data_IF_349711204779
#
_entry.id   IF_349711204779
#
_cell.length_a   1.000
_cell.length_b   1.000
_cell.length_c   1.000
_cell.angle_alpha   90.00
_cell.angle_beta   90.00
_cell.angle_gamma   90.00
#
_symmetry.space_group_name_H-M   'P 1'
#
loop_
_entity.id
_entity.type
_entity.pdbx_description
1 polymer ?
#
# COMPACT_ATOMS: atom_id res chain seq x y z
N UNK A 1 9.14 5.30 4.53
CA UNK A 1 10.20 5.44 5.02
C UNK A 1 10.04 6.66 5.97
N UNK A 2 9.28 7.55 5.27
CA UNK A 2 9.13 8.61 5.77
C UNK A 2 8.44 8.27 7.81
N UNK A 3 7.33 7.75 7.31
CA UNK A 3 6.70 7.65 8.56
C UNK A 3 7.61 6.60 9.33
N UNK A 4 8.27 5.93 9.21
CA UNK A 4 9.17 5.41 9.99
C UNK A 4 10.13 6.00 10.83
N UNK A 5 10.28 7.61 10.69
CA UNK A 5 11.00 8.44 11.30
C UNK A 5 10.39 9.51 12.27
N UNK A 6 8.42 9.11 12.35
CA UNK A 6 7.86 9.71 13.22
C UNK A 6 8.21 9.20 14.52
N UNK A 7 8.17 10.47 15.54
CA UNK A 7 8.10 10.03 16.63
C UNK A 7 7.25 10.60 17.62
N UNK A 8 6.83 12.11 16.95
CA UNK A 8 5.63 12.70 17.43
C UNK A 8 4.10 12.68 17.05
N UNK A 9 2.87 12.98 17.26
CA UNK A 9 1.92 12.74 16.80
C UNK A 9 1.60 13.14 15.10
N UNK A 10 1.28 12.41 14.15
CA UNK A 10 1.06 13.30 13.09
C UNK A 10 -0.80 12.84 12.97
N UNK A 11 -0.79 13.88 11.62
CA UNK A 11 -1.96 14.03 10.64
C UNK A 11 -2.46 12.63 9.71
N UNK A 12 -3.12 11.99 9.63
CA UNK A 12 -4.01 11.02 8.69
C UNK A 12 -5.07 11.78 8.48
N UNK A 13 -5.18 11.85 6.73
CA UNK A 13 -6.29 12.57 5.91
C UNK A 13 -7.36 11.79 5.51
N UNK A 14 -8.65 11.89 6.43
CA UNK A 14 -9.71 10.63 6.17
C UNK A 14 -10.11 10.91 5.01
N UNK A 15 -10.47 12.49 4.38
CA UNK A 15 -10.56 12.61 2.93
C UNK A 15 -9.82 12.65 1.75
N UNK A 16 -8.50 11.94 1.77
CA UNK A 16 -7.37 11.60 1.01
C UNK A 16 -7.63 10.61 0.67
N UNK A 17 -8.42 9.94 -0.01
CA UNK A 17 -8.14 8.82 -0.69
C UNK A 17 -7.45 8.46 -2.11
N UNK A 18 -6.91 6.56 -2.43
CA UNK A 18 -6.51 6.59 -3.47
C UNK A 18 -6.33 4.84 -3.32
N UNK A 19 -6.00 4.14 -4.63
CA UNK A 19 -5.41 2.48 -4.89
C UNK A 19 -4.20 2.64 -5.20
N UNK A 20 -3.69 1.94 -4.90
CA UNK A 20 -2.30 1.40 -5.33
C UNK A 20 -2.07 0.33 -4.69
N UNK A 21 -1.25 -0.22 -5.01
CA UNK A 21 -0.12 -1.96 -4.71
C UNK A 21 1.21 -1.54 -3.73
N UNK A 22 1.50 -2.41 -2.86
CA UNK A 22 2.95 -2.07 -2.91
C UNK A 22 4.09 -2.61 -4.14
N UNK A 23 5.09 -2.12 -3.75
CA UNK A 23 6.58 -2.60 -4.93
C UNK A 23 6.76 -4.09 -5.04
N UNK A 24 6.40 -4.99 -4.06
CA UNK A 24 6.24 -6.28 -3.89
C UNK A 24 5.48 -7.15 -4.67
N UNK A 25 3.73 -6.61 -4.61
CA UNK A 25 2.81 -7.26 -5.40
C UNK A 25 2.37 -6.71 -6.54
N UNK A 26 3.47 -4.95 -6.91
CA UNK A 26 4.07 -4.69 -8.10
C UNK A 26 4.94 -5.70 -8.87
N UNK A 27 5.99 -6.38 -8.21
CA UNK A 27 6.67 -7.23 -8.74
C UNK A 27 6.24 -8.43 -9.45
N UNK A 28 5.59 -8.90 -8.38
CA UNK A 28 5.52 -9.85 -8.54
C UNK A 28 3.55 -9.94 -9.59
N UNK A 29 2.90 -9.13 -9.95
CA UNK A 29 2.10 -8.81 -10.81
C UNK A 29 2.69 -8.51 -12.05
N UNK A 30 3.83 -7.93 -12.27
CA UNK A 30 5.10 -7.84 -13.79
C UNK A 30 5.72 -9.10 -13.96
N UNK A 31 5.93 -10.04 -13.50
CA UNK A 31 6.10 -11.43 -13.28
C UNK A 31 5.39 -12.33 -14.26
N UNK A 32 4.04 -12.14 -13.72
CA UNK A 32 3.13 -12.74 -13.63
C UNK A 32 2.26 -12.27 -15.67
N UNK A 33 2.44 -11.08 -15.67
CA UNK A 33 1.83 -10.30 -16.84
C UNK A 33 3.00 -10.51 -17.90
N UNK A 34 4.15 -11.07 -17.79
CA UNK A 34 4.91 -11.37 -18.89
C UNK A 34 4.79 -12.94 -18.89
N UNK A 35 4.16 -14.38 -18.06
CA UNK A 35 4.48 -14.97 -18.24
C UNK A 35 3.25 -15.05 -19.40
N UNK A 36 2.20 -14.19 -18.65
CA UNK A 36 0.69 -13.98 -19.74
C UNK A 36 0.36 -13.69 -20.84
N UNK A 37 1.44 -13.05 -21.36
CA UNK A 37 1.81 -12.05 -22.40
C UNK A 37 1.03 -10.89 -22.14
N UNK A 38 0.46 -10.46 -20.74
CA UNK A 38 -0.28 -9.05 -21.10
C UNK A 38 0.11 -8.14 -21.61
N UNK A 39 -0.33 -6.99 -22.51
CA UNK A 39 -0.70 -6.05 -23.37
C UNK A 39 -1.24 -5.28 -22.92
N UNK A 40 -0.98 -4.02 -23.49
CA UNK A 40 -1.62 -2.55 -23.54
C UNK A 40 -1.62 -2.29 -21.90
N UNK A 41 -2.08 -0.98 -21.72
CA UNK A 41 -2.77 -0.22 -20.41
C UNK A 41 -3.39 -1.04 -19.47
N UNK A 42 -3.07 -1.00 -18.10
CA UNK A 42 -3.62 -2.15 -17.08
C UNK A 42 -3.75 -1.54 -15.79
N UNK A 43 -4.69 -1.34 -15.21
CA UNK A 43 -4.83 -0.52 -13.72
C UNK A 43 -4.63 -1.65 -12.53
N UNK A 44 -3.04 -1.43 -12.12
CA UNK A 44 -2.81 -2.67 -11.12
C UNK A 44 -3.67 -2.37 -9.41
N UNK A 45 -4.93 -2.60 -9.50
CA UNK A 45 -5.91 -2.31 -8.19
C UNK A 45 -6.67 -2.89 -7.59
N UNK A 46 -6.87 -3.41 -6.28
CA UNK A 46 -7.83 -4.40 -6.08
C UNK A 46 -9.39 -3.68 -6.21
N UNK A 47 -9.26 -2.58 -7.07
CA UNK A 47 -10.91 -2.07 -6.46
C UNK A 47 -11.14 -1.64 -5.14
N UNK A 48 -10.60 -1.42 -4.53
CA UNK A 48 -10.96 -0.43 -2.93
C UNK A 48 -10.16 0.71 -3.19
N UNK A 49 -10.15 1.43 -2.51
CA UNK A 49 -9.57 2.83 -2.28
C UNK A 49 -9.44 2.72 -0.22
N UNK A 50 -8.33 3.50 -0.54
CA UNK A 50 -8.00 3.34 1.24
C UNK A 50 -7.99 4.60 1.59
N UNK A 51 -8.06 5.31 2.56
CA UNK A 51 -7.68 6.73 2.94
C UNK A 51 -6.29 6.65 2.97
N UNK A 52 -5.57 7.92 3.60
CA UNK A 52 -4.65 8.00 3.78
C UNK A 52 -4.20 7.58 5.26
N UNK A 53 -5.38 8.44 6.15
CA UNK A 53 -4.95 7.90 7.61
C UNK A 53 -5.36 6.32 7.88
N UNK A 54 -6.05 5.71 6.84
CA UNK A 54 -6.48 4.07 7.43
C UNK A 54 -4.72 3.22 6.84
N UNK A 55 -4.19 3.44 5.63
CA UNK A 55 -2.97 2.88 5.45
C UNK A 55 -2.27 3.28 6.48
N UNK A 56 -1.88 4.76 6.99
CA UNK A 56 -0.93 4.97 7.72
C UNK A 56 -1.41 4.01 9.39
N UNK A 57 -2.76 3.97 9.89
CA UNK A 57 -3.03 3.03 10.58
C UNK A 57 -2.37 1.70 10.54
N UNK A 58 -3.07 1.24 9.57
CA UNK A 58 -1.95 -0.29 8.67
C UNK A 58 -0.52 -0.35 9.43
N UNK A 59 0.09 0.95 8.59
CA UNK A 59 1.65 0.47 8.87
C UNK A 59 2.27 0.89 10.18
N UNK A 60 1.06 1.98 11.10
CA UNK A 60 1.65 1.77 12.55
C UNK A 60 1.05 0.53 13.03
N UNK A 61 0.06 0.11 13.19
CA UNK A 61 0.32 -1.67 13.53
C UNK A 61 1.20 -2.53 12.97
N UNK A 62 1.72 -2.62 12.18
CA UNK A 62 2.58 -3.72 11.60
C UNK A 62 3.91 -3.76 11.80
N UNK A 63 4.08 -2.25 11.43
CA UNK A 63 5.76 -1.86 11.70
C UNK A 63 6.20 -1.53 13.44
N UNK A 64 5.09 -0.46 13.49
CA UNK A 64 5.84 0.44 14.89
C UNK A 64 5.06 0.52 16.06
N UNK A 65 3.90 -0.89 16.46
CA UNK A 65 3.15 -1.49 17.27
C UNK A 65 2.05 -0.44 17.81
N UNK A 66 1.49 0.18 16.85
CA UNK A 66 0.84 1.13 17.41
C UNK A 66 1.02 2.14 18.54
N UNK A 67 3.13 2.94 18.38
CA UNK A 67 3.46 3.97 18.83
C UNK A 67 3.24 5.20 18.16
N UNK A 68 3.06 5.29 17.32
CA UNK A 68 2.47 6.87 17.17
C UNK A 68 1.21 7.02 16.75
N UNK A 69 1.11 8.57 17.11
CA UNK A 69 -0.29 9.22 17.42
C UNK A 69 -0.62 9.64 15.96
N UNK A 70 -1.77 8.60 15.43
CA UNK A 70 -2.47 9.26 14.08
C UNK A 70 -3.70 9.87 14.31
N UNK A 71 -3.67 11.19 14.34
CA UNK A 71 -4.84 12.61 13.98
C UNK A 71 -5.86 12.53 12.93
N UNK A 72 -7.05 12.23 13.36
CA UNK A 72 -7.63 12.15 12.12
C UNK A 72 -7.90 13.66 11.73
N UNK A 73 -8.25 13.57 10.02
CA UNK A 73 -7.84 15.19 9.56
C UNK A 73 -8.54 15.52 8.19
N UNK A 74 -9.85 16.07 8.48
CA UNK A 74 -10.60 16.19 6.88
C UNK A 74 -10.26 17.03 6.16
N UNK A 75 -8.63 17.95 7.40
CA UNK A 75 -8.28 19.52 5.77
C UNK A 75 -7.81 19.32 4.65
N UNK A 76 -7.35 18.18 3.91
CA UNK A 76 -7.07 17.29 2.82
C UNK A 76 -8.02 16.67 1.93
N UNK A 77 -8.81 16.98 1.06
CA UNK A 77 -9.59 16.23 0.00
C UNK A 77 -9.60 16.12 -1.02
N UNK A 78 -8.74 14.40 -1.60
CA UNK A 78 -8.48 14.28 -2.68
C UNK A 78 -8.71 12.94 -2.80
N UNK A 79 -8.77 12.52 -4.74
CA UNK A 79 -9.33 11.47 -4.87
C UNK A 79 -8.45 11.17 -5.84
N UNK A 80 -7.24 10.16 -5.70
CA UNK A 80 -6.33 9.47 -6.50
C UNK A 80 -7.19 8.02 -6.30
N UNK A 81 -8.08 7.88 -7.11
CA UNK A 81 -8.40 6.15 -7.18
C UNK A 81 -8.66 5.86 -8.93
N UNK A 82 -8.05 4.80 -9.26
CA UNK A 82 -8.17 3.88 -10.22
C UNK A 82 -8.98 3.10 -10.14
N UNK A 83 -9.63 1.80 -11.06
CA UNK A 83 -10.74 1.43 -11.36
C UNK A 83 -10.27 0.21 -12.86
N UNK A 84 -9.25 -0.99 -12.16
CA UNK A 84 -9.29 -2.13 -13.24
C UNK A 84 -10.69 -2.50 -14.08
N UNK A 85 -10.97 -2.33 -15.17
CA UNK A 85 -12.03 -2.86 -15.95
C UNK A 85 -11.35 -4.16 -16.93
N UNK A 86 -10.43 -4.22 -16.66
CA UNK A 86 -10.02 -5.72 -17.43
C UNK A 86 -10.43 -6.64 -16.82
N UNK A 87 -10.53 -7.63 -17.50
CA UNK A 87 -10.75 -9.29 -16.97
C UNK A 87 -9.74 -10.44 -17.68
N UNK A 88 -8.63 -9.71 -18.40
CA UNK A 88 -7.77 -10.66 -18.93
C UNK A 88 -6.73 -10.89 -18.68
N UNK A 89 -6.32 -10.48 -17.19
CA UNK A 89 -5.42 -10.55 -16.65
C UNK A 89 -5.53 -11.43 -14.96
N UNK A 90 -5.01 -12.75 -15.14
CA UNK A 90 -5.40 -13.85 -14.47
C UNK A 90 -4.45 -13.33 -12.77
N UNK A 91 -4.61 -11.90 -12.34
CA UNK A 91 -3.43 -12.03 -11.30
C UNK A 91 -4.92 -11.37 -9.97
N UNK A 92 -4.64 -11.64 -8.67
CA UNK A 92 -5.53 -11.57 -7.68
C UNK A 92 -4.70 -10.21 -6.81
N UNK A 93 -4.66 -9.17 -6.99
CA UNK A 93 -4.56 -8.41 -5.84
C UNK A 93 -4.57 -8.45 -4.62
N UNK A 94 -3.98 -8.35 -3.87
CA UNK A 94 -3.98 -8.56 -1.94
C UNK A 94 -5.03 -7.71 -1.70
N UNK A 95 -5.69 -7.25 -0.26
CA UNK A 95 -6.10 -6.81 0.26
C UNK A 95 -4.92 -5.88 1.06
N UNK A 96 -5.46 -4.35 1.08
CA UNK A 96 -3.92 -3.40 1.87
C UNK A 96 -3.60 -3.89 3.03
N UNK A 97 -4.63 -4.80 4.24
CA UNK A 97 -3.61 -5.44 5.13
C UNK A 97 -2.77 -6.44 4.45
N UNK A 98 -3.35 -7.50 3.68
CA UNK A 98 -2.37 -8.34 3.33
C UNK A 98 -0.61 -7.92 2.15
N UNK A 99 -1.28 -7.22 1.95
CA UNK A 99 -0.16 -6.35 1.20
C UNK A 99 1.11 -5.41 1.93
N UNK A 100 0.61 -5.42 3.28
CA UNK A 100 1.38 -4.36 4.21
C UNK A 100 1.81 -5.95 5.31
N UNK A 101 1.04 -6.59 5.47
CA UNK A 101 1.72 -7.95 6.50
C UNK A 101 3.04 -8.43 5.14
N UNK A 102 2.45 -8.78 3.69
CA UNK A 102 3.83 -9.54 2.97
C UNK A 102 4.82 -8.64 2.53
N UNK A 103 4.37 -6.87 2.70
CA UNK A 103 5.92 -5.71 2.94
C UNK A 103 6.71 -6.35 4.19
N UNK A 104 6.08 -6.58 5.20
CA UNK A 104 6.78 -6.40 6.83
C UNK A 104 7.23 -7.97 6.65
N UNK A 105 7.00 -8.56 6.20
CA UNK A 105 7.29 -9.93 6.25
C UNK A 105 8.85 -10.27 4.94
N UNK A 106 9.26 -9.43 3.97
CA UNK A 106 9.49 -8.91 3.07
C UNK A 106 11.12 -8.43 3.40
N UNK A 107 10.61 -7.19 4.78
CA UNK A 107 11.27 -6.36 5.15
C UNK A 107 12.10 -7.46 6.02
N UNK A 108 11.34 -8.19 7.01
CA UNK A 108 12.51 -9.05 7.77
C UNK A 108 13.23 -10.14 7.44
N UNK A 109 13.13 -10.41 6.00
CA UNK A 109 13.49 -11.67 4.85
C UNK A 109 15.03 -10.90 4.28
N UNK A 110 15.00 -9.15 4.35
CA UNK A 110 15.92 -8.67 3.15
C UNK A 110 16.38 -7.67 4.71
N UNK A 111 17.10 -7.41 6.02
CA UNK A 111 16.95 -6.57 6.73
C UNK A 111 18.09 -5.84 6.03
N UNK A 112 18.99 -6.26 5.57
CA UNK A 112 20.08 -5.71 4.74
C UNK A 112 19.61 -4.08 3.69
N UNK A 113 18.44 -4.65 2.94
CA UNK A 113 18.06 -3.82 2.38
C UNK A 113 17.07 -2.47 2.91
N UNK A 114 16.88 -2.83 4.20
CA UNK A 114 15.81 -1.61 4.97
C UNK A 114 16.64 -1.33 6.21
N UNK A 115 17.78 -0.43 6.46
CA UNK A 115 18.31 -0.71 7.59
C UNK A 115 17.40 0.49 8.29
N UNK A 116 16.42 1.04 8.06
CA UNK A 116 15.20 1.63 8.57
C UNK A 116 13.89 1.24 9.31
N UNK A 117 13.69 0.22 8.74
CA UNK A 117 12.80 -1.01 9.26
C UNK A 117 12.83 -1.51 10.44
#
# INVERSE_FOLDING_TARGET
>A
HWFMKQKEGINGFTRAVWTGVTTLTLAKAMEQALVQNLTGLYNLVNNQSITKYDLLCLFNKYFRNNEVVINRSESLVLDKTLICSRTDFNFVVPTYEQMVIEKKEGVASHKELYPLY
#
